data_IF_446469047579
#
_entry.id   IF_446469047579
#
_cell.length_a   1.000
_cell.length_b   1.000
_cell.length_c   1.000
_cell.angle_alpha   90.00
_cell.angle_beta   90.00
_cell.angle_gamma   90.00
#
_symmetry.space_group_name_H-M   'P 1'
#
loop_
_entity.id
_entity.type
_entity.pdbx_description
1 polymer ?
#
# COMPACT_ATOMS: atom_id res chain seq x y z
N UNK A 1 -17.16 -11.57 -8.17
CA UNK A 1 -16.51 -10.97 -8.33
C UNK A 1 -14.97 -10.05 -8.21
N UNK A 2 -15.84 -9.28 -7.76
CA UNK A 2 -14.91 -7.85 -6.57
C UNK A 2 -13.74 -8.69 -5.81
N UNK A 3 -14.10 -9.65 -4.66
CA UNK A 3 -13.39 -10.18 -3.90
C UNK A 3 -12.11 -10.34 -4.38
N UNK A 4 -12.19 -11.45 -5.62
CA UNK A 4 -11.01 -11.87 -6.40
C UNK A 4 -9.86 -10.75 -6.60
N UNK A 5 -10.31 -9.75 -7.50
CA UNK A 5 -9.46 -8.41 -7.90
C UNK A 5 -9.26 -8.00 -6.69
N UNK A 6 -9.41 -7.93 -4.84
CA UNK A 6 -9.51 -7.18 -4.19
C UNK A 6 -7.72 -8.00 -3.47
N UNK A 7 -7.47 -9.35 -3.71
CA UNK A 7 -6.65 -10.12 -3.01
C UNK A 7 -5.49 -10.00 -3.88
N UNK A 8 -5.97 -9.79 -5.17
CA UNK A 8 -4.69 -9.75 -6.39
C UNK A 8 -4.08 -8.23 -6.14
N UNK A 9 -4.68 -7.12 -6.13
CA UNK A 9 -3.87 -5.89 -6.09
C UNK A 9 -2.54 -6.11 -4.67
N UNK A 10 -3.08 -6.67 -3.73
CA UNK A 10 -2.01 -6.81 -2.36
C UNK A 10 -0.81 -8.07 -3.08
N UNK A 11 -1.07 -8.74 -3.57
CA UNK A 11 -0.32 -9.31 -3.86
C UNK A 11 0.77 -8.52 -5.29
N UNK A 12 0.21 -7.88 -6.37
CA UNK A 12 0.64 -7.47 -7.84
C UNK A 12 1.86 -6.48 -6.48
N UNK A 13 1.67 -5.41 -5.88
CA UNK A 13 1.96 -4.86 -4.95
C UNK A 13 3.28 -5.22 -4.46
N UNK A 14 3.35 -6.22 -3.66
CA UNK A 14 4.10 -7.36 -3.27
C UNK A 14 5.23 -8.14 -4.03
N UNK A 15 4.53 -8.40 -5.37
CA UNK A 15 5.51 -8.71 -6.84
C UNK A 15 5.93 -7.83 -7.20
N UNK A 16 5.85 -6.62 -7.03
CA UNK A 16 7.09 -5.39 -7.91
C UNK A 16 7.74 -5.08 -6.80
N UNK A 17 8.10 -5.33 -5.50
CA UNK A 17 8.69 -4.75 -5.05
C UNK A 17 10.00 -5.87 -4.96
N UNK A 18 9.80 -7.04 -5.93
CA UNK A 18 10.69 -8.02 -6.06
C UNK A 18 12.18 -7.45 -6.65
N UNK A 19 11.74 -6.82 -8.16
CA UNK A 19 12.60 -6.44 -9.05
C UNK A 19 13.57 -5.31 -8.51
N UNK A 20 12.89 -4.27 -7.68
CA UNK A 20 13.92 -3.44 -6.84
C UNK A 20 15.52 -4.03 -6.09
N UNK A 21 14.21 -5.05 -5.48
CA UNK A 21 15.14 -5.83 -4.29
C UNK A 21 16.37 -6.92 -5.47
N UNK A 22 15.62 -7.01 -6.20
CA UNK A 22 17.21 -7.99 -7.07
C UNK A 22 17.92 -6.85 -7.52
N UNK A 23 17.87 -5.60 -8.08
CA UNK A 23 18.22 -4.87 -8.59
C UNK A 23 19.46 -4.23 -7.01
N UNK A 24 19.33 -4.25 -6.17
CA UNK A 24 20.38 -3.76 -5.09
C UNK A 24 20.48 -5.05 -4.47
N UNK A 25 20.81 -6.10 -4.82
CA UNK A 25 21.35 -7.30 -4.46
C UNK A 25 22.70 -7.40 -5.12
N UNK A 26 22.07 -7.27 -6.67
CA UNK A 26 23.19 -7.56 -8.08
C UNK A 26 23.82 -6.57 -7.51
N UNK A 27 23.81 -4.85 -6.94
CA UNK A 27 24.55 -4.27 -6.95
C UNK A 27 25.26 -4.32 -5.80
N UNK A 28 25.17 -5.24 -4.66
CA UNK A 28 26.31 -5.44 -3.55
C UNK A 28 26.86 -6.26 -3.98
N UNK A 29 26.72 -7.60 -4.72
CA UNK A 29 27.37 -8.83 -5.50
C UNK A 29 28.42 -8.20 -5.81
N UNK A 30 28.19 -7.69 -7.02
CA UNK A 30 28.98 -7.25 -8.27
C UNK A 30 30.30 -6.44 -7.93
N UNK A 31 31.28 -6.88 -8.38
CA UNK A 31 32.77 -5.90 -7.93
C UNK A 31 32.81 -4.22 -8.97
N UNK A 32 33.16 -3.50 -8.21
CA UNK A 32 33.23 -2.17 -9.19
C UNK A 32 33.41 -2.15 -10.62
N UNK A 33 34.55 -3.29 -10.69
CA UNK A 33 35.34 -3.31 -11.94
C UNK A 33 34.18 -3.97 -13.12
N UNK A 34 33.31 -4.47 -12.93
CA UNK A 34 32.31 -4.91 -13.78
C UNK A 34 31.33 -3.79 -14.24
N UNK A 35 31.38 -2.93 -15.05
CA UNK A 35 30.06 -1.39 -15.33
C UNK A 35 29.20 -2.07 -15.65
N UNK A 36 29.45 -3.02 -16.78
CA UNK A 36 27.86 -3.45 -17.79
C UNK A 36 27.11 -4.35 -16.76
N UNK A 37 27.69 -4.98 -15.89
CA UNK A 37 26.91 -6.18 -14.81
C UNK A 37 25.98 -4.86 -13.77
N UNK A 38 26.90 -3.78 -13.28
CA UNK A 38 26.19 -2.90 -12.22
C UNK A 38 25.13 -1.76 -12.89
N UNK A 39 25.03 -1.61 -14.04
CA UNK A 39 24.47 -0.76 -15.30
C UNK A 39 23.45 -1.72 -15.29
N UNK A 40 23.32 -2.80 -15.21
CA UNK A 40 21.89 -4.05 -15.78
C UNK A 40 21.04 -4.36 -13.88
N UNK A 41 22.01 -4.09 -13.38
CA UNK A 41 21.65 -3.53 -11.26
C UNK A 41 20.69 -2.72 -11.54
N UNK A 42 21.91 -1.34 -11.89
CA UNK A 42 20.68 -0.33 -11.74
C UNK A 42 19.77 0.08 -12.77
N UNK A 43 19.47 -0.76 -14.11
CA UNK A 43 18.24 -0.58 -14.82
C UNK A 43 17.30 -1.27 -14.28
N UNK A 44 17.52 -2.76 -13.74
CA UNK A 44 16.28 -3.40 -12.34
C UNK A 44 15.89 -2.32 -11.69
N UNK A 45 17.02 -1.82 -10.84
CA UNK A 45 16.42 -0.87 -9.66
C UNK A 45 15.80 0.02 -10.02
N UNK A 46 15.61 0.46 -11.68
CA UNK A 46 14.89 1.48 -11.86
C UNK A 46 13.11 1.09 -12.26
N UNK A 47 13.32 -0.22 -12.16
CA UNK A 47 11.75 -0.40 -12.10
C UNK A 47 11.08 -0.30 -10.60
N UNK A 48 11.40 0.31 -9.46
CA UNK A 48 11.33 1.04 -8.34
C UNK A 48 9.95 1.69 -8.82
N UNK A 49 9.55 2.63 -9.78
CA UNK A 49 8.40 2.90 -9.86
C UNK A 49 7.19 2.75 -10.22
N UNK A 50 7.27 1.30 -10.10
CA UNK A 50 5.97 0.05 -10.49
C UNK A 50 5.41 0.48 -8.95
N UNK A 51 5.97 -0.40 -7.67
CA UNK A 51 5.60 -0.50 -6.39
C UNK A 51 4.99 1.13 -6.20
N UNK A 52 5.68 1.97 -6.49
CA UNK A 52 5.77 3.68 -6.09
C UNK A 52 4.03 3.85 -6.79
N UNK A 53 3.77 3.55 -7.85
CA UNK A 53 2.38 4.04 -8.40
C UNK A 53 1.39 2.85 -7.96
N UNK A 54 1.46 1.92 -7.53
CA UNK A 54 0.66 1.02 -6.82
C UNK A 54 0.98 1.30 -5.50
N UNK A 55 1.51 1.38 -4.66
CA UNK A 55 1.30 2.18 -2.93
C UNK A 55 0.52 3.30 -3.40
N UNK A 56 1.10 4.32 -4.10
CA UNK A 56 -0.16 5.74 -4.18
C UNK A 56 -1.58 5.38 -4.73
N UNK A 57 -1.78 4.36 -5.65
CA UNK A 57 -3.47 3.83 -5.88
C UNK A 57 -3.76 3.39 -4.52
N UNK A 58 -3.48 2.40 -3.95
CA UNK A 58 -4.16 1.75 -2.80
C UNK A 58 -4.92 2.61 -1.78
N UNK A 59 -3.54 4.10 -1.40
CA UNK A 59 -3.34 4.70 -0.76
C UNK A 59 -4.94 5.91 -1.06
N UNK A 60 -4.99 5.55 -2.80
CA UNK A 60 -6.12 6.71 -2.87
C UNK A 60 -7.49 6.18 -2.60
N UNK A 61 -7.88 4.66 -2.82
CA UNK A 61 -8.35 3.93 -2.51
C UNK A 61 -9.01 3.81 -1.35
N UNK A 62 -8.39 3.40 -0.21
CA UNK A 62 -8.61 3.16 0.94
C UNK A 62 -9.06 4.52 1.94
N UNK A 63 -9.06 5.50 1.52
CA UNK A 63 -9.08 6.59 1.75
C UNK A 63 -10.77 7.46 1.66
N UNK A 64 -11.68 7.05 2.06
CA UNK A 64 -12.98 7.53 2.00
C UNK A 64 -12.82 9.52 2.42
N UNK A 65 -13.37 10.05 1.72
CA UNK A 65 -13.72 11.96 1.60
C UNK A 65 -12.91 12.26 1.35
N UNK A 66 -12.87 13.86 0.87
CA UNK A 66 -11.64 14.45 0.38
C UNK A 66 -10.80 15.24 1.21
N UNK A 67 -11.53 15.49 2.45
CA UNK A 67 -10.54 16.35 3.20
C UNK A 67 -9.74 14.63 4.15
N UNK A 68 -9.58 14.27 4.10
CA UNK A 68 -9.10 12.91 4.80
C UNK A 68 -8.13 12.16 4.03
N UNK A 69 -8.46 12.41 2.65
CA UNK A 69 -7.56 11.88 1.61
C UNK A 69 -6.85 12.88 1.32
N UNK A 70 -6.37 14.40 1.25
CA UNK A 70 -5.51 14.99 1.03
C UNK A 70 -4.64 15.32 2.47
N UNK A 71 -5.17 15.21 3.45
CA UNK A 71 -4.31 14.50 4.76
C UNK A 71 -3.39 13.86 4.78
N UNK A 72 -4.02 12.57 4.06
CA UNK A 72 -3.20 11.65 3.97
C UNK A 72 -2.30 11.49 2.99
N UNK A 73 -2.31 12.39 2.03
CA UNK A 73 -1.21 12.50 0.46
C UNK A 73 -0.47 13.77 1.28
N UNK A 74 -0.90 14.82 1.64
CA UNK A 74 0.20 15.86 2.28
C UNK A 74 0.90 15.16 2.94
N UNK A 75 1.05 14.31 4.15
CA UNK A 75 1.37 12.95 4.81
C UNK A 75 2.22 12.26 3.79
N UNK A 76 2.03 11.79 3.16
CA UNK A 76 3.00 11.38 2.26
C UNK A 76 4.17 11.97 1.52
N UNK A 77 3.80 13.27 1.02
CA UNK A 77 4.43 14.37 0.41
C UNK A 77 5.63 14.58 0.89
N UNK A 78 5.22 14.79 2.44
CA UNK A 78 6.41 15.76 3.41
C UNK A 78 7.25 14.42 3.49
N UNK A 79 7.00 13.01 3.79
CA UNK A 79 7.86 11.70 4.25
C UNK A 79 8.64 11.77 2.86
N UNK A 80 8.39 11.62 1.30
CA UNK A 80 8.82 11.77 -0.13
C UNK A 80 9.92 13.11 0.17
N UNK A 81 9.53 14.46 0.15
CA UNK A 81 10.76 15.24 0.53
C UNK A 81 11.77 14.95 1.22
N UNK A 82 11.71 14.48 2.73
CA UNK A 82 12.42 13.96 3.85
C UNK A 82 13.35 12.89 3.40
N UNK A 83 12.86 11.83 2.53
CA UNK A 83 13.67 11.17 1.76
C UNK A 83 14.59 11.64 1.14
N UNK A 84 14.27 12.31 -0.02
CA UNK A 84 14.72 13.17 -1.15
C UNK A 84 16.03 13.90 -0.32
N UNK A 85 15.60 14.40 0.94
CA UNK A 85 16.68 15.42 1.80
C UNK A 85 18.04 14.39 2.15
N UNK A 86 17.80 13.24 2.64
CA UNK A 86 18.73 12.49 3.42
C UNK A 86 19.06 11.84 2.76
N UNK A 87 18.49 11.11 1.36
CA UNK A 87 19.07 10.16 0.48
C UNK A 87 20.29 10.51 -0.18
N UNK A 88 20.80 11.70 -1.00
CA UNK A 88 22.13 11.65 -0.98
C UNK A 88 23.31 12.18 0.07
N UNK A 89 22.78 12.13 1.33
CA UNK A 89 23.97 12.23 2.36
C UNK A 89 23.78 10.76 2.64
N UNK A 90 23.57 9.75 2.39
CA UNK A 90 24.16 8.63 2.65
C UNK A 90 24.82 7.93 1.63
N UNK A 91 25.37 8.70 0.73
CA UNK A 91 26.45 8.29 0.03
C UNK A 91 27.57 9.13 0.46
N UNK A 92 28.30 8.64 1.54
CA UNK A 92 29.90 8.37 1.76
C UNK A 92 31.13 8.96 1.03
N UNK A 93 31.45 10.21 0.78
CA UNK A 93 32.68 10.59 0.21
C UNK A 93 33.78 9.25 0.22
N UNK A 94 33.84 9.10 1.52
CA UNK A 94 34.52 8.49 2.17
C UNK A 94 34.95 6.98 1.70
N UNK A 95 33.48 6.24 1.50
CA UNK A 95 33.53 4.92 0.77
C UNK A 95 33.21 5.33 -1.17
N UNK A 96 33.71 6.19 -1.75
CA UNK A 96 33.77 6.14 -3.23
C UNK A 96 34.86 5.28 -3.60
N UNK A 97 34.68 3.93 -4.56
CA UNK A 97 33.65 4.23 -5.56
C UNK A 97 33.01 3.08 -5.34
N UNK A 98 33.23 2.24 -4.32
CA UNK A 98 32.07 1.29 -3.73
C UNK A 98 30.53 1.48 -2.90
N UNK A 99 30.95 2.82 -2.52
CA UNK A 99 29.57 3.01 -1.89
C UNK A 99 28.49 2.52 -0.94
N UNK A 100 29.57 1.26 -0.16
CA UNK A 100 28.84 0.10 0.33
C UNK A 100 27.63 0.31 1.51
N UNK A 101 28.01 1.62 2.70
CA UNK A 101 27.05 1.72 3.23
C UNK A 101 25.59 2.62 2.61
N UNK A 102 25.37 2.89 1.46
CA UNK A 102 24.18 3.21 0.91
C UNK A 102 23.89 2.12 0.38
N UNK A 103 24.30 1.36 -0.46
CA UNK A 103 23.72 0.10 -1.13
C UNK A 103 23.42 -0.38 0.02
N UNK A 104 24.06 -1.09 1.17
CA UNK A 104 22.92 -1.93 2.72
C UNK A 104 22.26 -0.77 2.87
N UNK A 105 21.93 0.80 3.05
CA UNK A 105 20.92 1.27 3.67
C UNK A 105 19.89 1.50 1.99
N UNK A 106 19.72 0.97 1.15
CA UNK A 106 18.95 1.02 0.15
C UNK A 106 18.09 -0.67 0.31
N UNK A 107 18.98 -2.08 0.56
CA UNK A 107 18.98 -3.13 0.64
C UNK A 107 17.80 -3.18 2.26
N UNK A 108 17.87 -2.32 3.28
CA UNK A 108 17.39 -2.58 4.35
C UNK A 108 16.55 -1.43 3.74
N UNK A 109 16.11 -0.44 3.22
CA UNK A 109 15.14 0.54 3.51
C UNK A 109 13.92 -0.47 2.44
N UNK A 110 14.51 -1.26 1.31
CA UNK A 110 13.54 -1.97 0.39
C UNK A 110 12.53 -3.30 1.36
N UNK A 111 13.58 -3.90 2.23
CA UNK A 111 13.11 -4.62 3.11
C UNK A 111 11.88 -4.69 4.17
N UNK A 112 12.37 -3.35 4.42
CA UNK A 112 11.29 -2.68 5.58
C UNK A 112 10.11 -2.24 4.56
N UNK A 113 10.01 -1.79 3.57
CA UNK A 113 9.04 -1.40 2.63
C UNK A 113 8.11 -2.65 2.45
N UNK A 114 8.98 -3.89 1.95
CA UNK A 114 8.10 -4.93 1.67
C UNK A 114 7.59 -5.52 2.88
N UNK A 115 7.71 -5.86 4.43
CA UNK A 115 6.96 -5.43 5.31
C UNK A 115 6.29 -5.28 5.26
N UNK A 116 6.31 -3.72 5.94
CA UNK A 116 5.26 -2.60 5.69
C UNK A 116 4.18 -3.01 4.36
N UNK A 117 4.54 -3.26 3.68
CA UNK A 117 3.13 -3.48 2.77
C UNK A 117 2.55 -4.93 2.21
N UNK A 118 3.26 -5.73 2.83
CA UNK A 118 2.76 -6.68 3.88
C UNK A 118 1.95 -7.14 5.03
N UNK A 119 2.34 -6.26 5.75
CA UNK A 119 1.29 -6.12 7.30
C UNK A 119 0.28 -5.03 6.90
N UNK A 120 0.45 -4.27 6.17
CA UNK A 120 -0.87 -3.43 5.37
C UNK A 120 -1.64 -4.29 4.49
N UNK A 121 -1.38 -4.97 3.70
CA UNK A 121 -2.21 -5.90 2.62
C UNK A 121 -2.83 -7.11 4.21
N UNK A 122 -2.30 -7.35 5.11
CA UNK A 122 -2.84 -8.28 5.88
C UNK A 122 -4.02 -7.83 6.85
N UNK A 123 -3.39 -6.15 7.17
CA UNK A 123 -4.10 -5.43 8.13
C UNK A 123 -5.57 -4.86 6.96
N UNK A 124 -5.32 -5.02 6.22
CA UNK A 124 -7.26 -4.82 5.06
C UNK A 124 -7.73 -5.91 4.96
N UNK A 125 -6.95 -7.18 5.00
CA UNK A 125 -7.64 -8.38 4.76
C UNK A 125 -8.55 -9.05 5.88
N UNK A 126 -7.32 -8.58 7.65
CA UNK A 126 -8.23 -9.07 8.72
C UNK A 126 -9.26 -7.77 8.68
N UNK A 127 -9.37 -6.34 8.23
CA UNK A 127 -10.47 -5.42 8.32
C UNK A 127 -11.40 -5.83 7.58
N UNK A 128 -11.18 -6.51 6.21
CA UNK A 128 -12.38 -6.54 5.48
C UNK A 128 -13.14 -7.75 6.06
N UNK A 129 -12.35 -8.71 6.51
CA UNK A 129 -12.96 -9.87 7.40
C UNK A 129 -13.98 -9.33 8.27
N UNK A 130 -13.64 -8.78 9.48
CA UNK A 130 -14.14 -8.27 10.40
C UNK A 130 -15.63 -7.68 9.50
N UNK A 131 -15.43 -6.77 8.76
CA UNK A 131 -16.42 -5.82 7.99
C UNK A 131 -17.65 -6.71 6.99
N UNK A 132 -17.11 -8.16 7.04
CA UNK A 132 -17.91 -9.17 6.51
C UNK A 132 -18.66 -10.09 7.30
N UNK A 133 -18.14 -10.24 8.32
CA UNK A 133 -19.12 -10.72 9.34
C UNK A 133 -20.17 -9.98 10.58
N UNK A 134 -19.73 -8.38 10.06
CA UNK A 134 -20.89 -7.40 10.31
C UNK A 134 -21.65 -7.53 9.68
N UNK A 135 -21.21 -7.42 8.16
CA UNK A 135 -22.53 -7.17 7.14
C UNK A 135 -23.47 -8.86 7.41
N UNK A 136 -22.59 -9.56 7.64
CA UNK A 136 -23.48 -10.85 7.62
C UNK A 136 -24.77 -10.95 9.21
N UNK A 137 -24.16 -10.32 10.05
CA UNK A 137 -25.00 -10.34 11.11
C UNK A 137 -26.25 -9.51 11.00
N UNK A 138 -25.99 -8.06 10.50
CA UNK A 138 -26.65 -7.14 9.53
C UNK A 138 -27.59 -7.75 8.81
N UNK A 139 -27.28 -8.69 7.75
CA UNK A 139 -28.09 -9.13 7.14
C UNK A 139 -28.91 -10.55 7.64
N UNK A 140 -28.51 -11.08 8.44
CA UNK A 140 -29.76 -11.82 9.29
C UNK A 140 -30.60 -11.43 10.41
N UNK A 141 -30.18 -9.83 10.92
CA UNK A 141 -30.95 -9.41 11.57
C UNK A 141 -32.21 -9.05 11.26
N UNK A 142 -31.70 -8.31 9.68
CA UNK A 142 -32.94 -8.19 8.28
C UNK A 142 -33.87 -8.86 8.14
N UNK A 143 -33.06 -10.17 8.10
CA UNK A 143 -33.98 -11.56 7.54
C UNK A 143 -34.78 -11.80 8.72
N UNK A 144 -34.82 -11.54 10.15
CA UNK A 144 -35.48 -11.94 10.89
C UNK A 144 -36.60 -10.64 11.81
N UNK A 145 -36.22 -9.65 11.32
CA UNK A 145 -37.33 -8.48 11.71
C UNK A 145 -38.16 -8.22 10.42
N UNK A 146 -39.71 -8.57 10.88
CA UNK A 146 -40.82 -8.27 10.05
C UNK A 146 -40.89 -8.13 8.30
N UNK A 147 -41.54 -9.15 8.01
CA UNK A 147 -42.51 -9.35 6.73
C UNK A 147 -43.45 -7.86 6.77
N UNK A 148 -43.65 -7.04 7.89
CA UNK A 148 -44.52 -5.85 7.78
C UNK A 148 -44.76 -4.90 7.55
N UNK A 149 -43.65 -4.44 6.56
CA UNK A 149 -43.30 -2.97 6.23
C UNK A 149 -42.32 -2.92 5.09
N UNK A 150 -42.85 -2.35 3.98
CA UNK A 150 -42.14 -1.25 3.20
C UNK A 150 -40.81 -0.79 3.09
N UNK A 151 -40.17 -0.75 2.15
CA UNK A 151 -38.89 -0.85 1.75
C UNK A 151 -37.29 -0.29 2.71
N UNK A 152 -36.88 -1.34 3.32
CA UNK A 152 -36.14 -0.76 4.12
C UNK A 152 -34.54 -0.60 3.83
N UNK A 153 -34.70 -1.09 2.60
CA UNK A 153 -32.92 -0.91 2.03
C UNK A 153 -32.68 0.42 1.76
N UNK A 154 -33.68 1.38 1.62
CA UNK A 154 -33.26 2.82 0.81
C UNK A 154 -33.72 3.44 2.14
N UNK A 155 -33.75 3.21 2.79
CA UNK A 155 -34.10 3.85 4.18
C UNK A 155 -32.98 3.87 4.91
N UNK A 156 -32.26 3.13 5.25
CA UNK A 156 -31.06 2.86 6.07
C UNK A 156 -29.82 3.41 5.33
N UNK A 157 -30.31 2.87 3.68
CA UNK A 157 -28.68 3.42 2.95
C UNK A 157 -29.21 4.75 2.81
N UNK A 158 -29.78 5.70 2.75
CA UNK A 158 -30.32 7.20 2.83
C UNK A 158 -30.14 7.88 4.51
N UNK A 159 -30.21 7.07 5.18
CA UNK A 159 -29.63 7.47 6.78
C UNK A 159 -28.07 7.15 6.93
N UNK A 160 -27.65 6.19 6.48
CA UNK A 160 -25.89 6.42 6.86
C UNK A 160 -25.13 6.74 5.48
N UNK A 161 -25.84 7.17 4.57
CA UNK A 161 -25.39 8.38 3.47
C UNK A 161 -25.47 9.56 4.20
N UNK A 162 -26.53 9.78 4.93
CA UNK A 162 -26.65 11.26 5.25
C UNK A 162 -26.10 11.29 6.36
N UNK A 163 -25.63 10.48 7.33
CA UNK A 163 -24.71 10.03 8.24
C UNK A 163 -23.24 10.15 8.27
N UNK A 164 -22.47 11.11 7.91
CA UNK A 164 -21.30 11.23 7.48
C UNK A 164 -20.27 10.08 8.04
N UNK A 165 -20.31 8.89 7.94
CA UNK A 165 -19.71 7.67 8.37
C UNK A 165 -18.49 8.09 7.69
N UNK A 166 -17.56 7.98 8.59
CA UNK A 166 -16.25 7.76 8.22
C UNK A 166 -15.66 6.18 7.69
N UNK A 167 -14.81 6.04 7.49
CA UNK A 167 -14.47 4.81 6.42
C UNK A 167 -14.13 3.57 7.24
N UNK A 168 -13.72 4.07 8.67
CA UNK A 168 -13.94 2.76 9.37
C UNK A 168 -15.38 2.29 10.19
N UNK A 169 -16.03 3.61 10.16
CA UNK A 169 -17.45 3.17 10.83
C UNK A 169 -18.65 2.57 9.89
N UNK A 170 -18.24 2.96 8.30
CA UNK A 170 -19.18 2.70 7.26
C UNK A 170 -19.29 1.16 6.97
N UNK A 171 -19.77 0.14 7.20
CA UNK A 171 -19.92 -1.04 7.32
C UNK A 171 -19.63 -2.08 5.84
N UNK A 172 -20.59 -0.37 4.87
CA UNK A 172 -20.00 -1.27 3.09
C UNK A 172 -18.88 -0.28 2.56
N UNK A 173 -18.06 -0.19 3.66
CA UNK A 173 -16.77 0.59 2.99
C UNK A 173 -15.89 -0.30 2.75
N UNK A 174 -15.07 -0.63 1.67
CA UNK A 174 -14.38 -2.22 1.83
C UNK A 174 -13.10 -1.64 0.94
N UNK A 175 -11.74 -2.13 1.67
CA UNK A 175 -10.78 -1.72 1.59
C UNK A 175 -10.56 -2.79 0.25
N UNK A 176 -9.94 -1.46 -0.25
CA UNK A 176 -8.69 -2.40 -1.59
C UNK A 176 -7.21 -2.79 -1.20
N UNK A 177 -6.94 -3.74 -0.68
CA UNK A 177 -6.11 -5.12 -0.59
C UNK A 177 -4.82 -4.74 -1.49
#
# INVERSE_FOLDING_TARGET
MQFFLIDLDAYLLNVSVIPPLIGVIVLEVLPVNNSRGRLAGIMVLYTYWSPYILGQAIMLSNTAGLTKKTAVYAVNYIGYSVGNLIGPQIFLTKEAPGYGTAIRTMLVCYSVDAVLFLVYGLWCNHLNSRKAAQRAQLESEQRSGDEDSKPGVARVMDDDALADLTDLQNPHFIYLT
#
